data_IF_018758164797
#
_entry.id   IF_018758164797
#
_cell.length_a   1.000
_cell.length_b   1.000
_cell.length_c   1.000
_cell.angle_alpha   90.00
_cell.angle_beta   90.00
_cell.angle_gamma   90.00
#
_symmetry.space_group_name_H-M   'P 1'
#
loop_
_entity.id
_entity.type
_entity.pdbx_description
1 polymer ?
#
# COMPACT_ATOMS: atom_id res chain seq x y z
N UNK A 1 41.01 25.68 -14.72
CA UNK A 1 40.35 24.99 -14.94
C UNK A 1 39.28 23.99 -14.07
N UNK A 2 37.78 23.87 -14.47
CA UNK A 2 36.55 23.62 -13.88
C UNK A 2 36.81 22.18 -12.53
N UNK A 3 36.37 23.01 -11.12
CA UNK A 3 36.02 22.21 -10.09
C UNK A 3 34.72 21.60 -10.38
N UNK A 4 34.63 20.56 -10.26
CA UNK A 4 33.14 19.87 -10.50
C UNK A 4 32.62 19.72 -9.03
N UNK A 5 31.71 20.31 -8.12
CA UNK A 5 30.86 19.91 -7.21
C UNK A 5 29.89 18.55 -7.54
N UNK A 6 30.46 17.47 -6.72
CA UNK A 6 29.74 16.17 -6.99
C UNK A 6 28.48 16.36 -5.79
N UNK A 7 27.10 16.22 -6.88
CA UNK A 7 26.01 16.96 -5.78
C UNK A 7 25.84 15.35 -5.07
N UNK A 8 25.78 14.90 -3.84
CA UNK A 8 25.06 14.25 -3.46
C UNK A 8 23.58 14.22 -3.48
N UNK A 9 23.20 12.78 -3.62
CA UNK A 9 21.42 13.00 -3.81
C UNK A 9 20.54 13.37 -2.47
N UNK A 10 20.28 13.89 -2.56
CA UNK A 10 19.07 14.30 -1.73
C UNK A 10 17.62 13.81 -1.98
N UNK A 11 17.40 13.14 -0.79
CA UNK A 11 16.38 12.04 -0.94
C UNK A 11 16.26 11.26 0.24
N UNK A 12 16.14 12.28 1.67
CA UNK A 12 15.21 11.56 2.78
C UNK A 12 13.69 12.03 2.57
N UNK A 13 13.04 10.94 2.12
CA UNK A 13 11.53 10.70 2.28
C UNK A 13 11.53 11.31 3.75
N UNK A 14 11.32 12.71 4.00
CA UNK A 14 10.85 13.59 4.92
C UNK A 14 9.51 12.45 5.38
N UNK A 15 9.43 11.43 6.62
CA UNK A 15 8.15 10.89 6.97
C UNK A 15 7.41 12.56 8.03
N UNK A 16 6.49 12.98 7.30
CA UNK A 16 5.65 13.79 7.66
C UNK A 16 5.16 13.33 9.18
N UNK A 17 5.76 13.59 10.39
CA UNK A 17 5.37 13.51 11.37
C UNK A 17 4.38 14.01 11.78
N UNK A 18 3.33 12.58 11.73
CA UNK A 18 1.97 13.03 11.89
C UNK A 18 1.25 13.30 13.49
N UNK A 19 0.77 14.49 13.91
CA UNK A 19 1.08 15.23 15.09
C UNK A 19 -0.17 13.37 15.65
N UNK A 20 0.38 13.72 16.97
CA UNK A 20 -0.05 12.48 17.78
C UNK A 20 -1.60 12.26 18.00
N UNK A 21 -2.50 13.61 17.72
CA UNK A 21 -4.04 13.58 18.32
C UNK A 21 -4.49 13.16 16.94
N UNK A 22 -3.73 13.35 15.40
CA UNK A 22 -4.12 12.75 14.08
C UNK A 22 -4.36 11.35 14.61
N UNK A 23 -2.84 10.27 14.95
CA UNK A 23 -3.09 9.05 14.91
C UNK A 23 -3.99 8.31 15.20
N UNK A 24 -4.56 9.24 16.79
CA UNK A 24 -5.15 8.31 17.53
C UNK A 24 -6.84 8.74 16.64
N UNK A 25 -7.04 9.34 16.07
CA UNK A 25 -8.39 9.87 15.93
C UNK A 25 -8.35 9.10 14.15
N UNK A 26 -7.34 9.10 13.44
CA UNK A 26 -7.40 8.72 12.27
C UNK A 26 -6.83 6.99 12.10
N UNK A 27 -6.42 6.33 13.58
CA UNK A 27 -6.26 4.70 13.78
C UNK A 27 -6.92 4.12 13.03
N UNK A 28 -8.23 4.24 13.80
CA UNK A 28 -9.43 3.52 13.05
C UNK A 28 -9.72 3.34 11.43
N UNK A 29 -9.31 4.02 10.97
CA UNK A 29 -9.57 4.84 9.62
C UNK A 29 -8.57 3.65 8.96
N UNK A 30 -7.80 3.54 9.02
CA UNK A 30 -6.45 3.12 8.26
C UNK A 30 -6.85 1.68 9.13
N UNK A 31 -6.90 1.34 10.34
CA UNK A 31 -7.34 -0.43 10.30
C UNK A 31 -8.35 -0.73 9.69
N UNK A 32 -9.67 -0.01 9.37
CA UNK A 32 -10.48 -0.41 8.35
C UNK A 32 -10.37 -0.16 7.01
N UNK A 33 -9.11 0.42 6.40
CA UNK A 33 -9.43 0.26 5.15
C UNK A 33 -8.54 -1.34 4.87
N UNK A 34 -7.72 -1.51 5.86
CA UNK A 34 -6.81 -2.74 6.11
C UNK A 34 -7.86 -4.06 6.22
N UNK A 35 -9.04 -3.77 6.89
CA UNK A 35 -10.13 -4.85 6.69
C UNK A 35 -10.36 -5.10 5.77
N UNK A 36 -10.93 -4.01 4.76
CA UNK A 36 -11.57 -4.14 3.63
C UNK A 36 -10.71 -4.59 2.59
N UNK A 37 -9.05 -4.57 2.14
CA UNK A 37 -8.35 -5.11 1.46
C UNK A 37 -8.33 -6.83 2.09
N UNK A 38 -7.81 -6.86 3.33
CA UNK A 38 -8.01 -8.04 3.58
C UNK A 38 -9.10 -9.43 3.15
N UNK A 39 -10.52 -8.52 3.26
CA UNK A 39 -11.94 -9.63 3.60
C UNK A 39 -11.42 -9.49 1.32
N UNK A 40 -10.90 -8.55 0.86
CA UNK A 40 -10.72 -8.89 -0.74
C UNK A 40 -10.35 -9.87 -0.97
N UNK A 41 -8.84 -10.15 -0.21
CA UNK A 41 -8.58 -11.34 -0.29
C UNK A 41 -8.75 -12.20 -0.23
N UNK A 42 -9.77 -12.73 1.22
CA UNK A 42 -10.10 -13.70 1.49
C UNK A 42 -11.09 -13.97 -0.17
N UNK A 43 -11.82 -12.82 -0.81
CA UNK A 43 -12.78 -13.47 -1.57
C UNK A 43 -11.88 -13.32 -2.98
N UNK A 44 -11.09 -13.29 -2.77
CA UNK A 44 -10.06 -13.21 -4.34
C UNK A 44 -10.52 -14.59 -4.97
N UNK A 45 -10.72 -16.12 -4.90
CA UNK A 45 -11.00 -16.99 -5.95
C UNK A 45 -12.87 -16.53 -6.14
N UNK A 46 -13.69 -15.86 -5.82
CA UNK A 46 -14.89 -16.26 -6.06
C UNK A 46 -14.84 -15.22 -7.34
N UNK A 47 -14.45 -14.15 -7.37
CA UNK A 47 -13.80 -13.45 -9.02
C UNK A 47 -13.17 -12.00 -8.82
N UNK A 48 -13.07 -10.87 -9.50
CA UNK A 48 -12.43 -9.71 -9.64
C UNK A 48 -12.95 -8.87 -8.30
N UNK A 49 -11.74 -8.51 -7.82
CA UNK A 49 -11.87 -7.67 -6.36
C UNK A 49 -12.36 -6.09 -6.92
N UNK A 50 -12.62 -5.62 -7.91
CA UNK A 50 -12.84 -4.44 -8.51
C UNK A 50 -14.13 -3.33 -7.80
N UNK A 51 -14.34 -3.55 -7.07
CA UNK A 51 -15.40 -3.13 -5.91
C UNK A 51 -15.18 -1.38 -5.73
N UNK A 52 -16.11 -0.63 -5.67
CA UNK A 52 -15.72 0.09 -4.61
C UNK A 52 -15.63 0.62 -3.23
N UNK A 53 -14.92 -0.06 -2.51
CA UNK A 53 -14.84 -0.41 -1.28
C UNK A 53 -13.25 -0.57 -1.49
N UNK A 54 -12.87 -1.29 -2.44
CA UNK A 54 -11.69 -1.91 -2.80
C UNK A 54 -10.98 -0.80 -3.15
N UNK A 55 -11.66 0.20 -3.84
CA UNK A 55 -11.10 1.52 -4.59
C UNK A 55 -10.81 2.90 -3.20
N UNK A 56 -11.68 2.85 -2.45
CA UNK A 56 -11.91 3.74 -1.15
C UNK A 56 -11.02 3.26 -0.33
N UNK A 57 -10.88 1.82 0.10
CA UNK A 57 -9.53 1.65 1.12
C UNK A 57 -8.16 1.97 0.52
N UNK A 58 -8.21 2.18 -0.68
CA UNK A 58 -7.00 2.26 -1.65
C UNK A 58 -6.62 3.53 -1.50
N UNK A 59 -7.76 4.83 -1.40
CA UNK A 59 -7.44 6.17 -1.01
C UNK A 59 -6.76 6.37 0.29
N UNK A 60 -7.83 5.38 1.04
CA UNK A 60 -7.47 5.83 2.45
C UNK A 60 -5.87 5.75 2.65
N UNK A 61 -5.43 4.41 2.45
CA UNK A 61 -4.14 3.82 2.91
C UNK A 61 -3.18 5.03 2.25
N UNK A 62 -3.49 5.51 0.77
CA UNK A 62 -2.58 6.56 0.30
C UNK A 62 -2.29 7.73 1.23
N UNK A 63 -3.76 8.67 2.16
CA UNK A 63 -3.44 9.06 2.79
C UNK A 63 -2.89 9.23 4.18
N UNK A 64 -3.02 7.81 4.31
CA UNK A 64 -1.87 7.66 5.54
C UNK A 64 -0.33 6.92 4.87
N UNK A 65 -0.18 7.30 3.96
CA UNK A 65 1.96 7.54 3.47
C UNK A 65 1.91 5.80 3.14
N UNK A 66 1.03 5.26 2.68
CA UNK A 66 1.48 3.87 1.69
C UNK A 66 1.88 4.33 0.33
N UNK A 67 2.68 4.05 -0.06
CA UNK A 67 3.26 4.30 -1.35
C UNK A 67 2.50 3.50 -2.13
N UNK A 68 2.04 4.69 -2.85
CA UNK A 68 1.57 4.53 -4.65
C UNK A 68 1.82 3.17 -5.32
N UNK A 69 2.99 3.05 -5.00
CA UNK A 69 3.23 1.61 -6.35
C UNK A 69 2.71 0.22 -5.47
N UNK A 70 2.87 0.09 -4.28
CA UNK A 70 2.30 -0.65 -3.41
C UNK A 70 0.73 -1.10 -3.45
N UNK A 71 0.05 0.16 -3.31
CA UNK A 71 -0.97 0.08 -3.72
C UNK A 71 -1.30 -0.31 -5.37
N UNK A 72 -0.92 0.62 -6.27
CA UNK A 72 -1.35 -0.07 -7.75
C UNK A 72 -1.16 -1.12 -7.29
N UNK A 73 0.23 -2.34 -7.28
CA UNK A 73 0.22 -3.55 -7.33
C UNK A 73 -1.21 -4.45 -6.63
N UNK A 74 -1.37 -3.82 -5.29
CA UNK A 74 -2.71 -4.44 -5.28
C UNK A 74 -3.98 -4.24 -6.10
N UNK A 75 -3.84 -3.05 -6.41
CA UNK A 75 -5.07 -2.90 -7.69
C UNK A 75 -5.23 -3.83 -8.76
N UNK A 76 -3.95 -4.01 -9.44
CA UNK A 76 -3.38 -5.02 -10.24
C UNK A 76 -3.86 -6.28 -10.51
N UNK A 77 -2.98 -6.27 -9.33
CA UNK A 77 -3.92 -7.97 -8.32
C UNK A 77 -5.66 -8.31 -8.37
N UNK A 78 -6.10 -7.21 -8.28
CA UNK A 78 -7.73 -7.42 -8.00
C UNK A 78 -8.24 -7.92 -9.40
N UNK A 79 -7.76 -7.17 -10.39
CA UNK A 79 -8.09 -6.98 -11.91
C UNK A 79 -7.61 -8.21 -12.77
N UNK A 80 -6.90 -9.15 -12.09
CA UNK A 80 -6.12 -10.54 -12.64
C UNK A 80 -7.46 -11.50 -12.60
N UNK A 81 -7.71 -11.51 -14.00
CA UNK A 81 -8.71 -12.94 -14.48
C UNK A 81 -8.14 -14.44 -13.67
N UNK A 82 -7.25 -14.06 -13.96
CA UNK A 82 -6.78 -16.09 -13.39
C UNK A 82 -6.89 -15.90 -11.62
N UNK A 83 -7.67 -17.14 -11.69
CA UNK A 83 -7.87 -16.94 -10.04
C UNK A 83 -6.69 -17.13 -8.97
N UNK A 84 -5.72 -18.52 -9.28
CA UNK A 84 -4.53 -18.50 -8.82
C UNK A 84 -3.70 -17.42 -8.71
N UNK A 85 -3.10 -17.04 -10.12
CA UNK A 85 -2.77 -15.51 -10.05
C UNK A 85 -2.97 -14.46 -9.08
N UNK A 86 -4.45 -14.22 -9.37
CA UNK A 86 -5.58 -13.28 -8.68
C UNK A 86 -4.61 -13.27 -7.33
N UNK A 87 -5.36 -14.40 -6.46
CA UNK A 87 -5.25 -14.94 -5.05
C UNK A 87 -3.93 -14.64 -4.62
N UNK A 88 -2.57 -15.06 -5.29
CA UNK A 88 -1.10 -15.30 -5.27
C UNK A 88 -1.08 -13.59 -4.80
N UNK A 89 -1.33 -13.03 -6.32
CA UNK A 89 -0.59 -11.55 -6.35
C UNK A 89 -1.36 -10.60 -5.21
N UNK A 90 -2.40 -11.09 -5.05
CA UNK A 90 -3.47 -10.05 -3.70
C UNK A 90 -2.82 -10.77 -2.30
N UNK A 91 -2.23 -11.89 -1.80
CA UNK A 91 -1.52 -12.40 -0.91
C UNK A 91 -0.84 -11.37 -0.68
N UNK A 92 0.56 -11.64 -2.45
CA UNK A 92 1.81 -11.12 -1.85
C UNK A 92 1.91 -8.91 -1.67
N UNK A 93 0.72 -8.73 -2.66
CA UNK A 93 0.14 -7.37 -2.52
C UNK A 93 0.48 -7.12 -1.07
N UNK A 94 -1.03 -7.35 -0.49
CA UNK A 94 -1.46 -7.15 0.95
C UNK A 94 0.12 -7.10 2.10
N UNK A 95 0.46 -8.05 2.18
CA UNK A 95 1.77 -8.36 2.81
C UNK A 95 3.11 -7.04 2.66
N UNK A 96 3.07 -6.73 1.01
CA UNK A 96 4.37 -5.62 0.84
C UNK A 96 3.20 -4.40 1.95
N UNK A 97 2.02 -4.00 1.85
CA UNK A 97 1.20 -2.81 2.55
C UNK A 97 1.45 -3.14 3.78
N UNK A 98 1.33 -4.25 4.44
CA UNK A 98 1.72 -4.59 5.91
C UNK A 98 2.76 -4.43 6.30
N UNK A 99 3.51 -4.86 5.46
CA UNK A 99 5.24 -4.13 5.64
C UNK A 99 5.70 -2.91 5.88
N UNK A 100 5.00 -2.14 4.55
CA UNK A 100 4.80 -0.66 5.19
C UNK A 100 4.22 -0.37 6.05
N UNK A 101 3.18 -0.31 6.44
CA UNK A 101 2.62 0.07 8.00
C UNK A 101 2.96 -0.17 9.13
N UNK A 102 3.82 -1.35 9.28
CA UNK A 102 4.80 -1.32 10.33
C UNK A 102 6.60 -0.94 10.47
N UNK A 103 6.84 0.16 8.71
CA UNK A 103 7.88 0.66 9.05
C UNK A 103 9.02 -0.68 8.41
N UNK A 104 8.73 -1.27 7.86
CA UNK A 104 9.52 -2.75 7.61
C UNK A 104 10.14 -2.62 6.18
N UNK A 105 11.07 -2.92 5.70
CA UNK A 105 11.70 -2.77 4.41
C UNK A 105 11.11 -3.72 3.49
N UNK A 106 10.45 -2.95 2.27
CA UNK A 106 9.59 -4.11 1.16
C UNK A 106 10.48 -4.90 0.35
N UNK A 107 10.99 -6.11 0.28
CA UNK A 107 11.77 -7.15 -0.05
C UNK A 107 11.22 -6.73 -1.90
N UNK A 108 12.05 -5.78 -2.90
CA UNK A 108 12.28 -6.26 -4.23
C UNK A 108 12.17 -7.91 -4.55
N UNK A 109 11.36 -8.00 -4.97
CA UNK A 109 11.63 -9.28 -5.98
C UNK A 109 11.92 -9.14 -7.47
#
# INVERSE_FOLDING_TARGET
MRHSPTLAPTGITSFVSMPERLSTLLGPAMDEAIAVLQAAVDRAKAGQQDGADVRLALRVLRLFGIPQSDLRYFWDACTTEHEIGRSQNMSAAMRRIERVRKGLPVERS
#
